data_IF_859995452122
#
_entry.id   IF_859995452122
#
_cell.length_a   1.000
_cell.length_b   1.000
_cell.length_c   1.000
_cell.angle_alpha   90.00
_cell.angle_beta   90.00
_cell.angle_gamma   90.00
#
_symmetry.space_group_name_H-M   'P 1'
#
loop_
_entity.id
_entity.type
_entity.pdbx_description
1 polymer ?
#
# COMPACT_ATOMS: atom_id res chain seq x y z
N UNK A 1 -14.11 7.01 30.49
CA UNK A 1 -13.88 5.88 29.02
C UNK A 1 -15.07 6.29 28.80
N UNK A 2 -14.86 7.64 27.35
CA UNK A 2 -15.94 7.97 26.43
C UNK A 2 -16.57 6.68 25.72
N UNK A 3 -17.83 6.84 25.24
CA UNK A 3 -18.40 5.42 24.32
C UNK A 3 -17.64 5.88 23.19
N UNK A 4 -17.51 4.62 22.22
CA UNK A 4 -16.73 4.67 21.09
C UNK A 4 -17.63 5.57 20.01
N UNK A 5 -17.11 5.99 19.51
CA UNK A 5 -18.01 6.24 18.14
C UNK A 5 -18.60 5.78 17.37
N UNK A 6 -17.72 4.97 16.96
CA UNK A 6 -17.97 3.73 16.12
C UNK A 6 -18.15 2.27 16.80
N UNK A 7 -19.11 1.30 16.28
CA UNK A 7 -18.87 0.19 16.97
C UNK A 7 -17.45 -0.76 16.66
N UNK A 8 -16.89 -1.60 17.09
CA UNK A 8 -16.15 -3.07 16.42
C UNK A 8 -16.47 -3.20 15.26
N UNK A 9 -18.13 -3.62 15.05
CA UNK A 9 -18.67 -4.73 14.14
C UNK A 9 -18.90 -3.54 12.59
N UNK A 10 -19.13 -2.29 13.14
CA UNK A 10 -18.94 -1.04 12.31
C UNK A 10 -17.48 -1.01 11.31
N UNK A 11 -16.75 -0.70 12.23
CA UNK A 11 -14.92 -0.48 11.77
C UNK A 11 -14.72 -1.81 11.50
N UNK A 12 -14.98 -3.16 11.72
CA UNK A 12 -14.76 -4.29 10.98
C UNK A 12 -15.08 -4.06 9.18
N UNK A 13 -16.45 -3.98 9.54
CA UNK A 13 -17.36 -3.65 8.14
C UNK A 13 -16.98 -3.04 7.17
N UNK A 14 -16.74 -1.84 7.45
CA UNK A 14 -16.23 -0.90 6.85
C UNK A 14 -14.57 -1.34 6.25
N UNK A 15 -13.75 -2.08 7.12
CA UNK A 15 -12.57 -2.31 6.72
C UNK A 15 -12.70 -3.37 5.35
N UNK A 16 -13.58 -4.82 5.73
CA UNK A 16 -13.68 -5.74 4.79
C UNK A 16 -13.68 -5.06 3.11
N UNK A 17 -15.14 -3.85 3.39
CA UNK A 17 -15.13 -2.98 2.24
C UNK A 17 -14.17 -2.34 1.71
N UNK A 18 -12.98 -1.93 2.44
CA UNK A 18 -11.56 -1.14 2.29
C UNK A 18 -10.97 -1.85 1.20
N UNK A 19 -10.60 -3.23 2.07
CA UNK A 19 -9.93 -4.41 1.57
C UNK A 19 -10.21 -4.96 0.01
N UNK A 20 -11.63 -5.43 -0.01
CA UNK A 20 -11.78 -5.36 -1.15
C UNK A 20 -11.69 -4.28 -2.10
N UNK A 21 -11.73 -3.37 -1.86
CA UNK A 21 -11.37 -1.91 -2.35
C UNK A 21 -10.38 -1.93 -3.18
N UNK A 22 -9.03 -2.13 -2.45
CA UNK A 22 -7.81 -1.79 -2.53
C UNK A 22 -7.27 -3.18 -3.55
N UNK A 23 -8.14 -4.63 -3.36
CA UNK A 23 -7.19 -5.37 -3.86
C UNK A 23 -8.41 -5.45 -5.37
N UNK A 24 -9.21 -4.86 -5.78
CA UNK A 24 -9.75 -4.68 -6.90
C UNK A 24 -9.40 -3.27 -8.02
N UNK A 25 -9.05 -2.22 -6.93
CA UNK A 25 -7.82 -1.22 -7.60
C UNK A 25 -6.56 -1.73 -8.13
N UNK A 26 -5.80 -2.98 -7.24
CA UNK A 26 -4.79 -3.47 -7.65
C UNK A 26 -5.04 -4.24 -9.15
N UNK A 27 -5.94 -5.05 -9.26
CA UNK A 27 -5.93 -5.93 -9.98
C UNK A 27 -6.46 -5.46 -11.28
N UNK A 28 -7.44 -3.78 -11.67
CA UNK A 28 -7.81 -3.10 -12.14
C UNK A 28 -7.40 -2.03 -12.57
N UNK A 29 -6.11 -1.45 -11.96
CA UNK A 29 -5.27 -0.45 -12.04
C UNK A 29 -6.05 1.06 -11.73
N UNK A 30 -7.17 0.40 -10.84
CA UNK A 30 -8.50 1.72 -11.08
C UNK A 30 -7.92 2.34 -10.26
N UNK A 31 -7.21 2.95 -9.76
CA UNK A 31 -6.50 4.15 -8.66
C UNK A 31 -7.45 5.00 -8.42
N UNK A 32 -8.77 5.26 -9.40
CA UNK A 32 -9.39 6.53 -9.14
C UNK A 32 -10.32 6.15 -7.59
N UNK A 33 -10.97 4.68 -8.51
CA UNK A 33 -11.95 3.89 -7.46
C UNK A 33 -11.28 3.94 -5.76
N UNK A 34 -10.32 3.36 -5.93
CA UNK A 34 -9.42 3.54 -4.70
C UNK A 34 -9.61 4.66 -3.70
N UNK A 35 -8.75 5.76 -4.14
CA UNK A 35 -8.79 7.24 -3.63
C UNK A 35 -10.72 7.74 -3.56
N UNK A 36 -11.68 6.48 -3.93
CA UNK A 36 -12.70 7.24 -3.77
C UNK A 36 -13.45 6.61 -1.78
N UNK A 37 -12.50 5.98 -1.72
CA UNK A 37 -13.18 5.67 -0.45
C UNK A 37 -12.59 6.28 0.90
N UNK A 38 -11.70 7.31 0.90
CA UNK A 38 -11.02 8.33 1.50
C UNK A 38 -12.30 9.31 1.39
N UNK A 39 -12.49 10.18 2.76
CA UNK A 39 -12.82 11.85 2.88
C UNK A 39 -12.08 12.80 1.36
N UNK A 40 -12.90 13.42 1.16
CA UNK A 40 -12.57 14.74 0.34
C UNK A 40 -11.05 15.59 1.01
N UNK A 41 -10.95 15.36 2.76
CA UNK A 41 -10.03 15.90 3.19
C UNK A 41 -9.21 15.26 3.83
N UNK A 42 -9.07 14.08 3.49
CA UNK A 42 -8.19 13.16 3.92
C UNK A 42 -6.59 13.27 3.91
N UNK A 43 -6.06 13.51 5.03
CA UNK A 43 -4.73 12.87 5.49
C UNK A 43 -3.67 11.34 4.91
N UNK A 44 -2.96 12.04 4.32
CA UNK A 44 -2.46 10.39 4.10
C UNK A 44 -0.54 10.97 3.99
N UNK A 45 -0.47 9.99 4.79
CA UNK A 45 1.02 10.13 5.42
C UNK A 45 1.86 9.14 5.09
N UNK A 46 2.24 9.18 3.80
CA UNK A 46 3.17 8.14 2.93
C UNK A 46 5.22 8.96 4.24
N UNK A 47 5.50 7.85 4.70
CA UNK A 47 6.43 8.49 5.95
C UNK A 47 7.34 8.59 5.32
N UNK A 48 7.96 7.75 4.05
CA UNK A 48 8.77 7.81 2.97
C UNK A 48 8.82 8.82 1.97
N UNK A 49 7.93 9.46 1.04
CA UNK A 49 7.47 10.68 0.41
C UNK A 49 6.57 11.84 0.71
N UNK A 50 6.10 11.90 1.92
CA UNK A 50 5.29 13.30 2.67
C UNK A 50 3.90 12.91 2.96
N UNK A 51 3.51 14.06 3.10
CA UNK A 51 1.85 13.99 3.23
C UNK A 51 1.33 14.54 2.37
N UNK A 52 0.00 13.91 1.81
CA UNK A 52 -0.98 14.62 1.08
C UNK A 52 -2.09 15.14 1.88
N UNK A 53 -2.65 15.97 1.01
CA UNK A 53 -3.67 16.45 1.69
C UNK A 53 -4.95 16.74 0.64
N UNK A 54 -6.45 15.67 0.96
CA UNK A 54 -7.34 15.82 0.05
C UNK A 54 -7.05 14.81 -1.11
N UNK A 55 -8.19 14.06 -1.59
CA UNK A 55 -8.22 13.45 -2.21
C UNK A 55 -7.68 13.36 -3.88
N UNK A 56 -7.51 14.76 -4.31
CA UNK A 56 -6.87 14.67 -5.49
C UNK A 56 -4.67 14.80 -5.31
N UNK A 57 -4.26 15.10 -4.22
CA UNK A 57 -3.05 14.94 -4.06
C UNK A 57 -2.83 13.49 -3.82
N UNK A 58 -3.57 13.16 -2.97
CA UNK A 58 -3.51 11.39 -3.02
C UNK A 58 -3.75 10.82 -4.13
N UNK A 59 -4.37 10.96 -5.22
CA UNK A 59 -4.60 10.11 -6.48
C UNK A 59 -3.38 10.68 -7.64
N UNK A 60 -2.80 11.89 -7.14
CA UNK A 60 -1.96 12.51 -8.12
C UNK A 60 -0.61 11.30 -7.50
N UNK A 61 -0.53 11.50 -6.16
CA UNK A 61 0.90 10.41 -5.93
C UNK A 61 0.40 8.89 -6.21
N UNK A 62 -0.42 8.86 -5.80
CA UNK A 62 -0.55 6.72 -6.16
C UNK A 62 -0.58 6.28 -7.65
N UNK A 63 -1.39 7.42 -8.46
CA UNK A 63 -1.01 7.26 -10.09
C UNK A 63 0.38 6.81 -10.25
N UNK A 64 1.23 8.41 -9.74
CA UNK A 64 2.80 7.98 -10.21
C UNK A 64 3.36 6.92 -9.52
N UNK A 65 2.99 6.25 -8.03
CA UNK A 65 3.60 5.65 -7.76
C UNK A 65 3.91 4.37 -7.61
N UNK A 66 2.33 4.19 -8.13
CA UNK A 66 2.22 2.77 -8.59
C UNK A 66 2.22 2.83 -10.58
N UNK A 67 2.51 3.43 -11.04
CA UNK A 67 3.14 3.55 -12.44
C UNK A 67 4.41 3.24 -13.30
N UNK A 68 5.38 3.00 -11.64
CA UNK A 68 6.28 3.35 -12.08
C UNK A 68 7.22 1.90 -11.10
N UNK A 69 8.14 1.56 -11.47
CA UNK A 69 8.86 0.34 -10.70
C UNK A 69 9.47 1.45 -9.50
N UNK A 70 9.53 0.75 -8.12
CA UNK A 70 8.98 -0.89 -8.05
C UNK A 70 7.62 -0.75 -7.92
N UNK A 71 6.65 -0.05 -7.80
CA UNK A 71 5.08 0.19 -6.89
C UNK A 71 4.74 -0.47 -8.42
N UNK A 72 4.78 -0.31 -9.75
CA UNK A 72 4.44 -1.15 -10.60
C UNK A 72 3.80 -2.38 -10.61
N UNK A 73 5.34 -3.10 -10.03
CA UNK A 73 4.83 -4.11 -9.57
C UNK A 73 4.73 -5.38 -8.52
N UNK A 74 3.59 -4.66 -7.68
CA UNK A 74 3.40 -4.73 -6.55
C UNK A 74 1.95 -5.17 -7.37
N UNK A 75 1.45 -6.47 -6.46
CA UNK A 75 0.47 -7.24 -7.73
C UNK A 75 -0.99 -6.77 -6.49
N UNK A 76 -0.59 -7.00 -5.46
CA UNK A 76 -1.79 -7.12 -4.33
C UNK A 76 -1.46 -6.16 -2.93
N UNK A 77 -1.96 -5.71 -2.32
CA UNK A 77 -1.77 -5.20 -0.70
C UNK A 77 -2.79 -6.07 0.42
N UNK A 78 -2.33 -7.02 0.88
CA UNK A 78 -3.39 -7.69 1.78
C UNK A 78 -3.22 -7.23 3.26
N UNK A 79 -3.98 -7.29 4.20
CA UNK A 79 -3.53 -7.30 5.66
C UNK A 79 -3.43 -8.77 6.18
N UNK A 80 -2.26 -8.91 6.26
CA UNK A 80 -1.85 -10.28 7.18
C UNK A 80 -2.27 -10.42 8.58
N UNK A 81 -2.47 -9.16 9.16
CA UNK A 81 -3.62 -8.85 10.53
C UNK A 81 -3.71 -7.62 10.75
N UNK A 82 -5.07 -7.88 11.47
CA UNK A 82 -6.03 -6.16 11.74
C UNK A 82 -5.62 -6.17 13.58
N UNK A 83 -5.40 -5.10 14.01
CA UNK A 83 -6.31 -4.54 15.13
C UNK A 83 -7.45 -3.91 15.05
N UNK A 84 -8.73 -3.47 15.92
CA UNK A 84 -9.38 -2.42 15.56
C UNK A 84 -9.09 -1.63 16.95
N UNK A 85 -9.35 -0.45 16.87
CA UNK A 85 -8.91 0.60 17.73
C UNK A 85 -10.11 0.83 18.16
N UNK A 86 -11.40 0.32 18.74
CA UNK A 86 -12.88 1.39 18.81
C UNK A 86 -12.61 2.83 19.54
N UNK A 87 -11.95 3.08 20.39
CA UNK A 87 -12.02 4.37 20.89
C UNK A 87 -11.39 5.47 20.17
N UNK A 88 -10.38 5.02 19.46
CA UNK A 88 -9.63 6.08 18.70
C UNK A 88 -10.63 6.05 17.00
N UNK A 89 -11.30 5.05 16.77
CA UNK A 89 -11.94 4.78 15.66
C UNK A 89 -10.78 4.57 13.96
N UNK A 90 -9.92 3.61 14.25
CA UNK A 90 -9.23 2.90 13.69
C UNK A 90 -8.67 1.58 13.47
N UNK A 91 -8.32 1.25 12.17
CA UNK A 91 -7.95 0.27 12.32
C UNK A 91 -6.08 0.11 11.91
N UNK A 92 -5.35 -0.88 12.78
CA UNK A 92 -4.01 -0.60 12.30
C UNK A 92 -3.80 -2.57 11.92
N UNK A 93 -3.16 -2.55 10.70
CA UNK A 93 -2.67 -3.81 10.21
C UNK A 93 -1.32 -3.70 9.61
N UNK A 94 -0.69 -5.16 9.47
CA UNK A 94 0.56 -5.21 8.60
C UNK A 94 0.32 -5.76 7.07
N UNK A 95 0.40 -4.46 6.58
CA UNK A 95 0.08 -4.98 5.38
C UNK A 95 1.45 -5.45 4.28
N UNK A 96 1.14 -6.70 3.50
CA UNK A 96 2.27 -7.11 2.38
C UNK A 96 1.50 -6.27 1.15
N UNK A 97 3.26 -6.46 0.69
CA UNK A 97 3.12 -5.92 -0.74
C UNK A 97 3.99 -6.60 -1.82
N UNK A 98 3.49 -7.46 -2.04
CA UNK A 98 3.97 -9.16 -2.96
C UNK A 98 4.30 -8.51 -4.34
N UNK A 99 5.53 -8.09 -4.66
CA UNK A 99 5.62 -8.57 -6.09
C UNK A 99 5.52 -9.64 -7.38
N UNK A 100 4.97 -9.22 -8.54
CA UNK A 100 4.78 -9.96 -9.30
C UNK A 100 5.64 -10.83 -9.22
N UNK A 101 5.63 -12.51 -10.11
CA UNK A 101 6.39 -13.56 -10.36
C UNK A 101 8.04 -13.21 -10.79
N UNK A 102 8.81 -13.31 -10.48
CA UNK A 102 10.07 -13.35 -10.94
C UNK A 102 9.83 -14.13 -12.50
N UNK A 103 9.08 -15.33 -12.43
CA UNK A 103 8.94 -16.36 -13.36
C UNK A 103 9.63 -17.76 -13.02
N UNK A 104 9.22 -18.11 -11.43
CA UNK A 104 9.52 -19.90 -11.14
C UNK A 104 8.57 -19.90 -9.55
N UNK A 105 7.42 -18.97 -9.27
CA UNK A 105 6.87 -18.62 -8.63
C UNK A 105 6.75 -18.41 -7.26
N UNK A 106 8.47 -17.86 -7.35
CA UNK A 106 9.20 -17.08 -5.86
C UNK A 106 8.37 -15.97 -5.73
N UNK A 107 7.35 -15.59 -4.18
CA UNK A 107 7.05 -14.64 -3.75
C UNK A 107 8.07 -13.96 -3.26
N UNK A 108 8.21 -12.35 -3.56
CA UNK A 108 8.86 -11.35 -2.68
C UNK A 108 7.94 -9.91 -2.48
N UNK A 109 8.49 -9.53 -1.67
CA UNK A 109 7.68 -9.05 -1.00
C UNK A 109 8.17 -7.82 0.54
N UNK A 110 7.27 -6.85 0.80
CA UNK A 110 8.03 -6.34 1.63
C UNK A 110 6.72 -5.80 2.59
N UNK A 111 6.86 -5.71 4.34
CA UNK A 111 5.67 -5.14 4.59
C UNK A 111 5.87 -3.65 5.42
N UNK A 112 4.32 -3.19 5.65
CA UNK A 112 4.34 -2.08 6.51
C UNK A 112 3.30 -2.00 7.14
N UNK A 113 3.23 -1.21 8.49
CA UNK A 113 2.27 -0.87 9.08
C UNK A 113 1.75 0.43 8.28
N UNK A 114 0.33 -0.10 8.43
CA UNK A 114 -0.92 0.65 7.95
C UNK A 114 -1.41 1.06 9.01
N UNK A 115 -2.16 2.30 9.42
CA UNK A 115 -2.86 2.91 10.31
C UNK A 115 -4.03 4.10 9.72
N UNK A 116 -5.54 3.57 9.59
CA UNK A 116 -6.61 3.78 8.83
C UNK A 116 -7.68 4.51 9.79
N UNK A 117 -7.59 5.79 9.74
CA UNK A 117 -9.02 6.19 10.28
C UNK A 117 -10.73 6.39 10.33
N UNK A 118 -11.42 5.66 10.39
CA UNK A 118 -12.96 5.69 9.95
C UNK A 118 -13.57 7.19 9.66
N UNK A 119 -14.31 7.81 9.41
CA UNK A 119 -15.12 9.09 9.16
C UNK A 119 -15.98 8.87 9.61
N UNK A 120 -16.72 7.27 9.61
CA UNK A 120 -18.26 7.12 9.36
C UNK A 120 -18.46 7.02 7.43
N UNK A 121 -19.63 6.21 7.52
CA UNK A 121 -20.25 6.38 6.29
C UNK A 121 -19.50 5.48 4.92
N UNK A 122 -19.13 4.93 5.81
CA UNK A 122 -17.77 3.80 4.67
C UNK A 122 -16.29 4.50 4.26
N UNK A 123 -16.77 5.81 4.76
CA UNK A 123 -15.12 6.40 4.54
C UNK A 123 -14.07 6.58 5.76
N UNK A 124 -12.82 6.86 5.37
CA UNK A 124 -11.66 6.99 6.01
C UNK A 124 -11.01 8.40 5.95
N UNK A 125 -10.59 9.16 6.93
CA UNK A 125 -10.69 10.69 6.77
C UNK A 125 -8.80 10.51 6.92
N UNK A 126 -7.93 9.45 7.30
CA UNK A 126 -6.64 9.62 7.44
C UNK A 126 -5.78 7.91 7.21
N UNK A 127 -4.80 8.14 6.63
CA UNK A 127 -3.90 6.61 6.66
C UNK A 127 -2.61 6.97 6.78
N UNK A 128 -1.95 6.57 7.44
CA UNK A 128 -0.73 6.69 7.59
C UNK A 128 0.12 4.89 7.51
N UNK A 129 1.30 5.24 6.17
CA UNK A 129 2.10 3.72 5.73
C UNK A 129 3.45 4.12 6.86
N UNK A 130 4.07 3.44 7.44
CA UNK A 130 4.85 3.33 8.13
C UNK A 130 6.06 2.34 7.90
N UNK A 131 6.89 2.03 7.19
CA UNK A 131 7.95 1.11 7.15
C UNK A 131 9.36 1.52 6.94
N UNK A 132 10.13 0.94 6.92
CA UNK A 132 11.79 0.55 6.57
C UNK A 132 12.05 1.14 5.40
N UNK A 133 12.36 2.56 4.13
CA UNK A 133 12.39 2.06 3.50
C UNK A 133 13.26 1.16 2.40
N UNK A 134 14.37 0.97 3.31
CA UNK A 134 15.67 0.09 2.71
C UNK A 134 15.26 -1.48 2.74
N UNK A 135 14.03 -1.85 3.54
CA UNK A 135 13.27 -3.10 3.76
C UNK A 135 12.77 -3.07 2.15
N UNK A 136 11.88 -2.29 1.57
CA UNK A 136 11.55 -2.28 0.17
C UNK A 136 12.63 -2.47 -0.49
N UNK A 137 13.55 -1.02 -0.64
CA UNK A 137 14.81 -0.95 -1.80
C UNK A 137 15.36 -2.89 -1.57
N UNK A 138 15.56 -3.54 -0.61
CA UNK A 138 16.57 -5.06 -0.64
C UNK A 138 15.18 -5.80 -1.16
N UNK A 139 13.78 -5.73 -1.10
CA UNK A 139 12.87 -6.39 -1.54
C UNK A 139 12.80 -6.28 -3.15
N UNK A 140 12.84 -5.36 -3.59
CA UNK A 140 13.15 -4.53 -4.82
C UNK A 140 14.59 -5.48 -5.51
N UNK A 141 15.54 -5.12 -5.12
CA UNK A 141 16.60 -5.56 -5.31
C UNK A 141 16.90 -6.95 -5.41
N UNK A 142 16.19 -7.52 -4.58
CA UNK A 142 16.01 -9.35 -4.35
C UNK A 142 15.03 -9.61 -5.87
N UNK A 143 14.09 -8.84 -6.03
CA UNK A 143 13.30 -9.28 -7.24
C UNK A 143 14.29 -9.01 -8.73
N UNK A 144 14.93 -8.08 -8.96
CA UNK A 144 15.70 -7.44 -9.76
C UNK A 144 16.90 -8.61 -10.04
N UNK A 145 17.20 -9.36 -9.26
CA UNK A 145 18.26 -10.42 -9.33
C UNK A 145 18.00 -11.76 -9.24
N UNK A 146 17.11 -11.90 -8.94
CA UNK A 146 16.05 -13.10 -9.32
C UNK A 146 15.43 -12.97 -10.92
N UNK A 147 14.94 -12.11 -11.16
CA UNK A 147 14.42 -11.85 -12.82
C UNK A 147 15.51 -11.78 -13.58
N UNK A 148 16.90 -11.48 -13.47
CA UNK A 148 18.25 -11.52 -13.95
C UNK A 148 18.38 -13.03 -14.09
N UNK A 149 18.45 -13.54 -13.04
CA UNK A 149 19.23 -14.98 -13.10
C UNK A 149 18.01 -16.01 -13.86
N UNK A 150 16.73 -15.42 -13.98
CA UNK A 150 16.18 -16.29 -14.92
C UNK A 150 15.56 -15.63 -16.35
N UNK A 151 16.41 -14.65 -16.48
CA UNK A 151 16.21 -13.93 -17.57
C UNK A 151 14.65 -13.11 -17.83
N UNK A 152 13.96 -12.91 -17.17
CA UNK A 152 12.49 -12.08 -17.09
C UNK A 152 12.69 -10.58 -16.87
N UNK A 153 14.01 -9.50 -16.41
CA UNK A 153 13.98 -8.91 -16.16
C UNK A 153 13.90 -7.46 -17.08
N UNK A 154 13.17 -6.78 -16.86
CA UNK A 154 12.68 -6.28 -18.38
C UNK A 154 13.71 -4.48 -18.06
N UNK A 155 13.58 -4.01 -19.27
CA UNK A 155 14.22 -2.77 -19.19
C UNK A 155 14.19 -1.74 -18.14
N UNK A 156 12.73 -1.18 -17.21
CA UNK A 156 12.39 -0.62 -16.11
C UNK A 156 13.12 -1.25 -15.03
N UNK A 157 13.37 -2.47 -14.59
CA UNK A 157 14.01 -2.91 -13.47
C UNK A 157 15.15 -2.90 -13.67
N UNK A 158 15.47 -2.84 -14.51
CA UNK A 158 16.97 -3.26 -15.15
C UNK A 158 17.42 -2.11 -14.79
N UNK A 159 17.24 -0.93 -15.69
CA UNK A 159 17.79 0.23 -14.87
C UNK A 159 17.64 1.01 -13.75
N UNK A 160 16.37 0.65 -13.01
CA UNK A 160 16.24 1.01 -11.37
C UNK A 160 17.29 0.34 -10.85
N UNK A 161 17.75 -1.25 -10.87
CA UNK A 161 19.07 -1.98 -10.46
C UNK A 161 19.90 -1.51 -10.70
N UNK A 162 20.50 -0.76 -11.67
CA UNK A 162 21.69 -0.08 -12.11
C UNK A 162 21.75 0.96 -11.44
N UNK A 163 20.93 1.77 -11.23
CA UNK A 163 20.59 3.22 -10.42
C UNK A 163 21.16 2.75 -9.26
N UNK A 164 20.59 2.05 -8.58
CA UNK A 164 20.40 1.76 -6.89
C UNK A 164 21.17 0.41 -6.44
N UNK A 165 21.59 -0.07 -7.37
CA UNK A 165 22.60 -1.94 -6.69
C UNK A 165 23.76 -1.51 -6.64
N UNK A 166 24.29 -0.19 -6.99
CA UNK A 166 25.87 -0.35 -6.92
C UNK A 166 26.59 0.62 -6.11
N UNK A 167 25.85 -0.07 -4.83
CA UNK A 167 26.10 0.26 -3.02
C UNK A 167 25.84 -0.91 -1.99
N UNK A 168 25.39 -1.99 -2.83
CA UNK A 168 25.41 -3.20 -1.94
C UNK A 168 26.44 -4.48 -2.11
#
# INVERSE_FOLDING_TARGET
MTKPQFSRAELAAAFDVFEQTVARAAETQDWDAWVAHYTPDVEYVEHAMGTMHGRDEVRSWIRKTMSTFPGSYMTEFPALWTVIDEEGGRIICELDNPMRDPGDGTIISATNISIVTYAGDGLWSRQEDIYNPLRFVAASMKWCRKAQELGTLDDEAAAWMKQFGGNA
#
